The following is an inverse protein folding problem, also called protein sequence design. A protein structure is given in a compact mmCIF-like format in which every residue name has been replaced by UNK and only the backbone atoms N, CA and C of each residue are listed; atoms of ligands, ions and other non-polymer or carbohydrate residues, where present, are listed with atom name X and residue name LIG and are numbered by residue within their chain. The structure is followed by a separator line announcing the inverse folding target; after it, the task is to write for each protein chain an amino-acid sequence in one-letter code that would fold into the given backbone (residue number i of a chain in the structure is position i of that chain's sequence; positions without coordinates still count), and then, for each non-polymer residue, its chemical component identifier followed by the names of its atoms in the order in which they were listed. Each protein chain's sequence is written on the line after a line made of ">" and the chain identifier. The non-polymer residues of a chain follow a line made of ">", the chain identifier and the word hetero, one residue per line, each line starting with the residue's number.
data_IF_969049000945
#
_entry.id   IF_969049000945
#
_cell.length_a   1.000
_cell.length_b   1.000
_cell.length_c   1.000
_cell.angle_alpha   90.00
_cell.angle_beta   90.00
_cell.angle_gamma   90.00
#
_symmetry.space_group_name_H-M   'P 1'
#
loop_
_entity.id
_entity.type
_entity.pdbx_description
1 polymer ?
#
# COMPACT_ATOMS: atom_id res chain seq x y z
N UNK A 1 24.80 -7.71 -14.45
CA UNK A 1 25.46 -6.51 -13.71
C UNK A 1 26.28 -7.21 -13.10
N UNK A 2 28.05 -7.61 -13.64
CA UNK A 2 28.78 -8.34 -13.01
C UNK A 2 29.17 -7.84 -11.21
N UNK A 3 28.75 -6.94 -10.73
CA UNK A 3 28.47 -6.49 -9.55
C UNK A 3 27.44 -7.01 -8.40
N UNK A 4 26.91 -7.78 -8.99
CA UNK A 4 25.70 -8.53 -8.45
C UNK A 4 25.68 -9.80 -8.57
N UNK A 5 26.12 -10.18 -9.08
CA UNK A 5 26.22 -12.07 -10.05
C UNK A 5 26.08 -13.12 -8.94
N UNK A 6 26.88 -12.89 -7.50
CA UNK A 6 26.39 -13.67 -5.98
C UNK A 6 25.66 -13.24 -5.54
N UNK A 7 24.90 -12.22 -5.60
CA UNK A 7 23.83 -12.13 -4.65
C UNK A 7 22.58 -12.81 -4.65
N UNK A 8 22.09 -13.49 -3.82
CA UNK A 8 20.68 -13.92 -3.92
C UNK A 8 19.48 -13.20 -3.78
N UNK A 9 18.64 -13.45 -4.67
CA UNK A 9 17.18 -12.52 -4.23
C UNK A 9 16.71 -13.46 -2.79
N UNK A 10 16.22 -12.59 -1.06
CA UNK A 10 16.24 -13.23 -0.29
C UNK A 10 14.86 -13.80 0.38
N UNK A 11 14.84 -14.42 0.71
CA UNK A 11 13.11 -15.16 1.06
C UNK A 11 12.56 -13.89 1.89
N UNK A 12 11.18 -14.12 2.11
CA UNK A 12 9.93 -13.44 2.48
C UNK A 12 10.59 -13.19 4.08
N UNK A 13 11.16 -14.38 5.10
CA UNK A 13 11.47 -14.78 5.99
C UNK A 13 12.34 -14.27 6.52
N UNK A 14 13.74 -14.09 5.53
CA UNK A 14 14.85 -13.33 5.72
C UNK A 14 14.42 -11.87 5.75
N UNK A 15 13.52 -11.48 4.55
CA UNK A 15 13.43 -9.81 5.23
C UNK A 15 12.40 -10.03 6.20
N UNK A 16 11.55 -10.31 6.86
CA UNK A 16 11.05 -10.66 8.01
C UNK A 16 11.67 -10.12 8.93
N UNK A 17 12.87 -10.79 8.99
CA UNK A 17 14.33 -11.10 10.17
C UNK A 17 14.71 -9.17 10.13
N UNK A 18 14.31 -8.49 8.70
CA UNK A 18 15.15 -7.07 9.07
C UNK A 18 14.35 -6.31 9.37
N UNK A 19 12.87 -6.54 9.80
CA UNK A 19 12.10 -5.47 10.13
C UNK A 19 12.48 -4.78 11.43
N UNK A 20 12.79 -3.49 11.57
CA UNK A 20 12.92 -3.09 13.33
C UNK A 20 11.69 -3.34 14.48
N UNK A 21 11.63 -3.40 15.18
CA UNK A 21 10.52 -3.55 16.45
C UNK A 21 9.66 -2.21 16.01
N UNK A 22 8.74 -1.95 16.04
CA UNK A 22 7.69 -0.82 15.80
C UNK A 22 7.67 -0.38 14.29
N UNK A 23 8.29 -0.75 13.20
CA UNK A 23 7.96 -0.54 12.52
C UNK A 23 7.28 -1.74 11.36
N UNK A 24 6.63 -1.21 10.18
CA UNK A 24 5.97 -1.96 9.23
C UNK A 24 6.66 -2.31 7.97
N UNK A 25 6.10 -3.73 7.59
CA UNK A 25 6.38 -3.62 6.25
C UNK A 25 5.22 -3.91 5.12
N UNK A 26 5.65 -3.49 4.04
CA UNK A 26 4.75 -3.71 2.89
C UNK A 26 5.04 -5.15 1.99
N UNK A 27 4.31 -5.21 1.99
CA UNK A 27 3.99 -6.72 1.03
C UNK A 27 3.58 -7.01 0.11
N UNK A 28 4.23 -6.23 -1.40
CA UNK A 28 3.49 -6.38 -2.66
C UNK A 28 3.59 -7.46 -3.19
N UNK A 29 2.36 -8.15 -3.48
CA UNK A 29 2.16 -9.10 -4.22
C UNK A 29 1.67 -9.04 -6.11
N UNK A 30 2.70 -9.56 -6.38
CA UNK A 30 2.48 -9.38 -8.16
C UNK A 30 1.65 -10.44 -8.97
N UNK A 31 1.74 -11.81 -8.29
CA UNK A 31 1.05 -12.69 -8.69
C UNK A 31 -0.62 -12.71 -8.72
N UNK A 32 -0.87 -13.73 -8.65
CA UNK A 32 -2.44 -14.25 -8.58
C UNK A 32 -2.58 -14.57 -6.88
N UNK A 33 -3.92 -15.15 -6.76
CA UNK A 33 -3.86 -15.38 -5.11
C UNK A 33 -3.99 -16.70 -5.17
N UNK A 34 -3.47 -18.05 -5.96
CA UNK A 34 -2.70 -19.14 -5.66
C UNK A 34 -1.41 -18.84 -4.44
N UNK A 35 -0.88 -17.71 -4.54
CA UNK A 35 0.64 -17.23 -3.64
C UNK A 35 -0.03 -17.34 -2.55
N UNK A 36 -1.40 -16.87 -1.82
CA UNK A 36 -1.41 -16.69 -0.48
C UNK A 36 -1.63 -17.63 0.98
N UNK A 37 -2.09 -18.88 0.32
CA UNK A 37 -1.48 -19.99 0.87
C UNK A 37 -0.08 -20.53 1.44
N UNK A 38 0.65 -20.00 0.71
CA UNK A 38 2.39 -20.07 0.78
C UNK A 38 2.42 -18.55 2.00
N UNK A 39 1.77 -17.37 1.52
CA UNK A 39 2.01 -16.44 1.89
C UNK A 39 1.40 -16.14 3.90
N UNK A 40 1.12 -17.28 4.37
CA UNK A 40 -0.36 -17.79 5.25
C UNK A 40 1.08 -18.61 6.41
N UNK A 41 1.40 -19.28 5.84
CA UNK A 41 2.86 -20.35 5.84
C UNK A 41 3.84 -18.96 6.69
N UNK A 42 3.86 -18.50 5.66
CA UNK A 42 5.05 -17.13 6.20
C UNK A 42 4.61 -16.52 7.31
N UNK A 43 3.18 -15.95 6.83
CA UNK A 43 2.91 -15.13 8.06
C UNK A 43 2.93 -15.65 9.66
N UNK A 44 2.51 -16.74 9.63
CA UNK A 44 2.63 -17.12 10.41
C UNK A 44 3.71 -18.05 11.11
N UNK A 45 4.79 -18.09 10.69
CA UNK A 45 5.85 -18.22 11.32
C UNK A 45 6.51 -17.06 11.48
N UNK A 46 5.86 -16.41 11.53
CA UNK A 46 7.00 -14.81 11.50
C UNK A 46 6.74 -14.29 12.77
N UNK A 47 8.22 -13.85 13.45
CA UNK A 47 8.56 -13.07 14.65
C UNK A 47 8.16 -11.89 14.62
N UNK A 48 6.90 -11.11 13.59
CA UNK A 48 6.55 -9.65 13.48
C UNK A 48 5.19 -9.90 14.31
N UNK A 49 4.82 -8.86 14.76
CA UNK A 49 3.21 -9.07 14.65
C UNK A 49 2.64 -8.50 13.73
N UNK A 50 0.98 -9.18 13.79
CA UNK A 50 0.29 -8.93 12.75
C UNK A 50 -0.06 -7.43 12.16
N UNK A 51 0.19 -6.67 12.95
CA UNK A 51 0.15 -5.30 12.70
C UNK A 51 1.36 -4.61 11.83
N UNK A 52 2.49 -5.31 11.91
CA UNK A 52 3.59 -4.94 10.99
C UNK A 52 3.75 -5.45 9.48
N UNK A 53 2.48 -5.98 9.64
CA UNK A 53 2.38 -6.50 8.40
C UNK A 53 1.23 -6.28 7.39
N UNK A 54 1.87 -5.85 6.19
CA UNK A 54 0.46 -4.92 5.11
C UNK A 54 0.73 -5.49 4.44
N UNK A 55 -0.16 -6.42 3.65
CA UNK A 55 0.01 -6.99 2.01
C UNK A 55 -0.69 -5.64 0.93
N UNK A 56 -0.30 -5.42 -0.19
CA UNK A 56 -0.91 -4.75 -1.05
C UNK A 56 -0.54 -5.11 -2.44
N UNK A 57 -1.87 -5.04 -3.26
CA UNK A 57 -1.87 -5.69 -4.59
C UNK A 57 -2.85 -5.09 -5.56
N UNK A 58 -2.50 -5.12 -6.76
CA UNK A 58 -3.04 -4.36 -7.94
C UNK A 58 -4.26 -5.45 -8.53
N UNK A 59 -4.14 -6.78 -7.46
CA UNK A 59 -5.04 -7.22 -8.15
C UNK A 59 -5.72 -8.04 -7.08
N UNK A 60 -7.17 -7.40 -7.16
CA UNK A 60 -8.62 -7.54 -6.23
C UNK A 60 -8.72 -8.85 -5.57
N UNK A 61 -8.36 -9.48 -6.60
CA UNK A 61 -8.91 -11.18 -5.81
C UNK A 61 -8.09 -11.33 -5.09
N UNK A 62 -6.42 -10.90 -4.94
CA UNK A 62 -5.24 -10.84 -3.90
C UNK A 62 -5.90 -11.07 -2.96
N UNK A 63 -6.40 -9.20 -2.59
CA UNK A 63 -6.13 -9.12 -1.43
C UNK A 63 -7.64 -9.36 -1.09
N UNK A 64 -8.55 -10.07 -1.69
CA UNK A 64 -9.78 -10.39 -1.00
C UNK A 64 -9.28 -12.12 -0.30
N UNK A 65 -8.82 -12.72 -1.23
CA UNK A 65 -7.72 -13.78 -0.63
C UNK A 65 -7.21 -13.75 0.65
N UNK A 66 -6.04 -12.91 0.44
CA UNK A 66 -5.48 -12.46 1.96
C UNK A 66 -6.53 -12.15 2.81
N UNK A 67 -7.67 -11.33 3.05
CA UNK A 67 -8.43 -10.70 3.91
C UNK A 67 -9.20 -12.17 4.46
N UNK A 68 -9.75 -13.41 3.28
CA UNK A 68 -10.13 -14.17 4.02
C UNK A 68 -9.62 -15.09 4.41
N UNK A 69 -7.90 -15.39 4.17
CA UNK A 69 -6.98 -16.84 4.93
C UNK A 69 -6.25 -16.18 6.15
N UNK A 70 -5.81 -14.62 5.86
CA UNK A 70 -5.12 -14.41 7.17
C UNK A 70 -5.59 -13.03 7.42
N UNK A 71 -6.75 -12.79 7.95
CA UNK A 71 -7.63 -12.12 8.90
C UNK A 71 -6.40 -11.20 9.85
N UNK A 72 -5.79 -11.57 10.49
CA UNK A 72 -5.03 -10.98 11.33
C UNK A 72 -4.32 -9.82 10.44
N UNK A 73 -3.69 -9.55 9.44
CA UNK A 73 -3.05 -8.76 8.80
C UNK A 73 -4.08 -8.20 7.90
N UNK A 74 -3.18 -6.70 7.96
CA UNK A 74 -4.12 -5.80 6.81
C UNK A 74 -3.48 -6.02 5.52
N UNK A 75 -4.83 -5.42 4.61
CA UNK A 75 -4.39 -5.89 2.84
C UNK A 75 -4.93 -4.60 1.92
N UNK A 76 -4.08 -3.97 1.77
CA UNK A 76 -4.64 -2.67 1.09
C UNK A 76 -4.82 -2.63 -0.83
N UNK A 77 -5.92 -2.55 -1.08
CA UNK A 77 -6.01 -2.58 -2.73
C UNK A 77 -4.96 -1.49 -3.83
N UNK A 78 -4.11 -2.05 -4.28
CA UNK A 78 -3.17 -0.91 -5.20
C UNK A 78 -4.46 -0.08 -6.21
N UNK A 79 -4.12 1.10 -6.73
CA UNK A 79 -4.83 1.40 -7.71
C UNK A 79 -3.83 2.73 -8.42
N UNK A 80 -4.41 2.85 -10.00
CA UNK A 80 -4.08 4.31 -10.19
C UNK A 80 -4.98 4.67 -10.93
N UNK A 81 -4.79 6.11 -11.16
CA UNK A 81 -5.94 6.93 -12.37
C UNK A 81 -5.45 7.15 -13.75
N UNK A 82 -6.60 6.44 -14.42
CA UNK A 82 -6.55 6.81 -15.93
C UNK A 82 -7.54 7.73 -16.30
N UNK A 83 -7.38 9.01 -17.36
CA UNK A 83 -7.86 9.98 -17.83
C UNK A 83 -8.83 9.28 -19.38
N UNK A 84 -10.40 9.03 -19.34
CA UNK A 84 -10.51 9.06 -20.78
C UNK A 84 -10.36 9.85 -21.82
N UNK A 85 -9.20 9.61 -22.61
CA UNK A 85 -9.57 10.79 -23.51
C UNK A 85 -10.75 11.45 -24.47
N UNK A 86 -12.03 10.58 -24.70
CA UNK A 86 -13.46 10.91 -24.92
C UNK A 86 -13.64 11.89 -24.39
N UNK A 87 -13.75 11.39 -23.06
CA UNK A 87 -14.81 12.16 -21.99
C UNK A 87 -14.15 13.31 -20.72
N UNK A 88 -13.25 13.22 -21.35
CA UNK A 88 -12.09 13.55 -19.89
C UNK A 88 -12.47 12.95 -18.82
N UNK A 89 -12.91 12.26 -18.41
CA UNK A 89 -13.63 11.72 -16.92
C UNK A 89 -12.23 10.55 -16.12
N UNK A 90 -11.58 10.63 -15.08
CA UNK A 90 -11.15 9.46 -14.75
C UNK A 90 -11.84 8.53 -13.98
N UNK A 91 -10.86 7.78 -13.89
CA UNK A 91 -11.17 6.32 -13.73
C UNK A 91 -10.27 5.20 -13.09
N UNK A 92 -10.54 5.11 -11.62
CA UNK A 92 -11.73 5.18 -11.18
C UNK A 92 -12.35 5.91 -10.47
N UNK A 93 -13.62 6.19 -10.24
CA UNK A 93 -14.19 7.22 -9.43
C UNK A 93 -13.85 7.01 -8.05
N UNK A 94 -14.46 8.10 -7.00
CA UNK A 94 -14.51 7.26 -5.54
C UNK A 94 -15.44 6.86 -5.08
N UNK A 95 -16.45 6.50 -5.65
CA UNK A 95 -17.39 5.74 -5.37
C UNK A 95 -17.31 4.04 -6.19
N UNK A 96 -16.70 4.10 -7.41
CA UNK A 96 -15.61 2.83 -7.64
C UNK A 96 -14.40 2.31 -6.85
N UNK A 97 -14.05 3.25 -6.38
CA UNK A 97 -12.83 3.15 -5.31
C UNK A 97 -13.88 2.43 -4.12
N UNK A 98 -14.56 2.80 -3.23
CA UNK A 98 -15.15 2.34 -2.40
C UNK A 98 -15.61 1.42 -2.40
N UNK A 99 -16.68 1.14 -3.66
CA UNK A 99 -17.56 -0.02 -3.72
C UNK A 99 -16.11 -1.16 -4.09
N UNK A 100 -15.19 -1.09 -4.70
CA UNK A 100 -14.28 -2.03 -4.78
C UNK A 100 -13.78 -2.51 -3.65
N UNK A 101 -13.56 -1.86 -2.77
CA UNK A 101 -12.71 -1.77 -1.24
C UNK A 101 -13.64 -2.85 -0.47
N UNK A 102 -15.14 -1.95 -0.60
CA UNK A 102 -16.13 -2.78 0.22
C UNK A 102 -16.03 -4.23 -0.14
N UNK A 103 -15.99 -4.55 -1.62
CA UNK A 103 -16.07 -6.08 -1.98
C UNK A 103 -15.06 -7.15 -1.83
N UNK A 104 -14.05 -6.39 -1.70
CA UNK A 104 -12.60 -7.26 -1.41
C UNK A 104 -12.72 -7.33 -0.12
N UNK A 105 -13.49 -6.56 0.98
CA UNK A 105 -13.49 -6.32 2.63
C UNK A 105 -11.90 -5.94 2.87
N UNK A 106 -10.94 -4.87 1.84
CA UNK A 106 -10.12 -4.15 1.77
C UNK A 106 -10.05 -3.71 3.00
N UNK A 107 -8.66 -3.71 4.14
CA UNK A 107 -8.39 -2.47 5.00
C UNK A 107 -8.14 -1.39 4.62
N UNK A 108 -7.98 -0.81 3.43
CA UNK A 108 -7.71 0.70 2.59
C UNK A 108 -7.14 0.28 1.28
N UNK A 109 -6.93 1.64 0.94
CA UNK A 109 -6.49 1.61 -0.40
C UNK A 109 -5.21 2.28 -0.31
N UNK A 110 -4.14 2.46 -1.12
CA UNK A 110 -3.12 2.66 -1.37
C UNK A 110 -2.52 2.96 -3.13
N UNK A 111 -2.46 3.89 -3.47
CA UNK A 111 -2.69 4.81 -4.36
C UNK A 111 -1.48 5.75 -5.04
N UNK A 112 -1.37 5.72 -6.15
CA UNK A 112 -0.37 6.93 -6.82
C UNK A 112 -0.91 8.27 -6.68
N UNK A 113 0.09 9.07 -6.10
CA UNK A 113 -0.10 10.67 -6.05
C UNK A 113 -0.62 10.74 -6.94
N UNK A 114 -2.19 11.59 -6.67
CA UNK A 114 -2.41 12.41 -7.84
C UNK A 114 -3.38 13.46 -7.47
N UNK A 115 -3.50 14.17 -8.16
CA UNK A 115 -4.78 15.72 -7.92
C UNK A 115 -5.86 15.27 -7.75
N UNK A 116 -6.74 14.41 -8.55
CA UNK A 116 -7.80 13.66 -7.24
C UNK A 116 -7.66 13.10 -5.68
N UNK A 117 -6.94 12.89 -5.58
CA UNK A 117 -7.13 12.98 -3.70
C UNK A 117 -6.82 13.71 -3.37
N UNK A 118 -8.20 14.67 -2.74
CA UNK A 118 -8.41 15.88 -1.86
C UNK A 118 -9.03 15.92 -0.94
N UNK A 119 -9.51 16.93 -0.52
CA UNK A 119 -10.10 16.96 1.09
C UNK A 119 -11.64 16.05 0.83
N UNK A 120 -12.08 16.26 -0.33
CA UNK A 120 -13.15 15.38 -0.60
C UNK A 120 -13.02 13.64 -0.65
N UNK A 121 -12.28 13.40 -1.40
CA UNK A 121 -11.75 11.86 -1.67
C UNK A 121 -11.48 11.28 -0.66
N UNK A 122 -10.47 12.04 0.73
CA UNK A 122 -10.08 11.45 1.56
C UNK A 122 -11.19 11.82 2.57
N UNK A 123 -12.11 12.70 3.18
CA UNK A 123 -13.28 11.91 3.73
C UNK A 123 -14.12 11.33 3.17
N UNK A 124 -14.45 11.01 2.23
CA UNK A 124 -15.24 10.07 1.41
C UNK A 124 -14.92 8.52 1.67
N UNK A 125 -13.60 8.30 2.25
CA UNK A 125 -13.07 7.22 2.69
C UNK A 125 -12.71 7.03 3.75
N UNK A 126 -12.64 8.24 4.62
CA UNK A 126 -12.75 8.28 6.39
C UNK A 126 -14.11 7.55 6.60
N UNK A 127 -15.06 8.25 5.97
CA UNK A 127 -16.75 7.81 6.54
C UNK A 127 -16.79 6.19 6.50
N UNK A 128 -15.75 5.71 5.31
CA UNK A 128 -16.51 4.31 5.33
C UNK A 128 -14.84 3.34 6.54
N UNK A 129 -13.82 4.71 6.59
CA UNK A 129 -13.45 3.81 7.84
C UNK A 129 -12.25 2.66 7.15
N UNK A 130 -11.63 3.50 5.78
CA UNK A 130 -10.42 3.20 5.07
C UNK A 130 -8.96 3.92 5.34
N UNK A 131 -8.57 2.97 5.55
CA UNK A 131 -6.94 3.61 5.30
C UNK A 131 -6.67 3.99 4.10
N UNK A 132 -5.90 5.18 3.79
CA UNK A 132 -5.56 5.63 2.37
C UNK A 132 -3.70 5.93 2.80
N UNK A 133 -3.17 5.64 1.64
CA UNK A 133 -1.65 5.36 1.42
C UNK A 133 -1.28 5.91 0.29
N UNK A 134 -0.08 6.69 -0.20
CA UNK A 134 0.05 7.01 -1.37
C UNK A 134 1.56 6.63 -1.95
N UNK A 135 1.49 6.98 -3.70
CA UNK A 135 3.21 6.65 -3.93
C UNK A 135 3.22 7.38 -4.79
N UNK A 136 4.01 7.58 -5.85
CA UNK A 136 5.51 7.47 -5.28
C UNK A 136 5.75 9.10 -5.12
N UNK A 137 5.94 9.44 -3.65
CA UNK A 137 5.93 10.98 -3.16
C UNK A 137 7.59 11.35 -2.76
N UNK A 138 8.00 11.86 -3.83
CA UNK A 138 9.35 12.08 -3.79
C UNK A 138 9.38 13.76 -3.70
N UNK A 139 8.67 14.66 -3.53
CA UNK A 139 8.91 16.30 -3.72
C UNK A 139 8.55 16.39 -2.31
N UNK A 140 9.06 17.41 -1.29
CA UNK A 140 8.75 18.02 -0.55
C UNK A 140 6.91 19.08 -0.22
N UNK A 141 7.05 19.40 -1.52
CA UNK A 141 5.82 20.08 -1.07
C UNK A 141 4.71 19.58 -1.70
N UNK A 142 4.48 18.13 -2.48
CA UNK A 142 3.44 17.09 -2.81
C UNK A 142 3.58 16.80 -1.22
N UNK A 143 4.55 15.85 -0.64
CA UNK A 143 4.53 15.40 0.84
C UNK A 143 3.90 16.07 1.99
N UNK A 144 3.62 17.09 1.77
CA UNK A 144 3.56 18.49 2.61
C UNK A 144 1.88 18.27 2.95
N UNK A 145 1.32 18.19 1.70
CA UNK A 145 -0.26 18.51 1.07
C UNK A 145 -1.25 16.83 1.44
N UNK A 146 -0.05 15.87 1.01
CA UNK A 146 -0.46 14.70 1.52
C UNK A 146 -0.49 14.63 3.56
N UNK A 147 0.31 14.88 3.94
CA UNK A 147 0.31 15.33 5.35
C UNK A 147 -0.54 15.90 5.78
N UNK A 148 -1.27 16.98 4.93
CA UNK A 148 -1.93 17.82 5.42
C UNK A 148 -3.61 17.16 5.09
N UNK A 149 -3.76 16.47 3.79
CA UNK A 149 -4.59 15.57 3.66
C UNK A 149 -5.09 14.48 4.55
N UNK A 150 -4.17 14.07 5.76
CA UNK A 150 -4.44 12.93 6.66
C UNK A 150 -4.10 12.05 6.35
N UNK A 151 -3.04 11.30 5.31
CA UNK A 151 -2.92 10.01 4.23
C UNK A 151 -2.06 9.18 6.02
N UNK A 152 -2.17 8.25 5.78
CA UNK A 152 -1.57 7.07 6.86
C UNK A 152 -0.23 6.93 6.93
N UNK A 153 0.39 6.75 5.37
CA UNK A 153 1.49 6.79 5.29
C UNK A 153 1.58 7.54 3.31
N UNK A 154 3.17 8.07 3.37
CA UNK A 154 3.50 8.25 1.69
C UNK A 154 4.83 7.29 1.84
N UNK A 155 4.93 6.40 0.74
CA UNK A 155 5.94 5.90 0.02
C UNK A 155 6.63 7.09 -0.86
N UNK A 156 8.12 6.72 -0.85
CA UNK A 156 9.24 7.29 -1.24
C UNK A 156 10.80 6.99 -1.48
N UNK A 157 10.93 7.12 -2.95
CA UNK A 157 12.55 7.13 -2.80
C UNK A 157 13.36 7.81 -2.16
N UNK A 158 12.97 8.83 -1.79
CA UNK A 158 14.15 9.39 -0.80
C UNK A 158 13.94 9.47 0.61
N UNK A 159 13.52 8.30 1.38
CA UNK A 159 12.86 8.28 2.62
C UNK A 159 14.15 9.08 3.65
N UNK A 160 15.43 9.43 3.91
CA UNK A 160 16.52 10.44 4.65
C UNK A 160 15.86 11.53 4.33
N UNK A 161 16.20 11.93 3.02
CA UNK A 161 15.90 13.40 2.40
C UNK A 161 14.74 14.12 2.57
N UNK A 162 13.42 13.41 2.16
CA UNK A 162 12.33 13.89 2.41
C UNK A 162 11.66 14.33 4.11
N UNK A 163 12.72 13.37 4.61
CA UNK A 163 12.31 13.45 6.55
C UNK A 163 12.95 14.84 6.70
N UNK A 164 14.34 15.03 6.32
CA UNK A 164 15.12 16.20 6.71
C UNK A 164 14.12 17.55 6.12
N UNK A 165 13.63 17.36 5.05
CA UNK A 165 12.63 18.53 4.31
C UNK A 165 11.18 18.58 4.94
N UNK A 166 10.90 17.90 5.68
CA UNK A 166 9.76 17.95 6.50
C UNK A 166 10.10 18.42 7.83
N UNK A 167 11.36 18.25 8.38
CA UNK A 167 11.44 18.32 9.61
C UNK A 167 10.89 17.14 10.43
N UNK A 168 10.94 16.12 9.87
CA UNK A 168 10.63 14.73 10.79
C UNK A 168 11.60 14.05 11.56
N UNK A 169 11.73 14.14 12.53
CA UNK A 169 13.09 13.25 13.42
C UNK A 169 12.60 11.93 13.67
#
# INVERSE_FOLDING_TARGET
>A
HAKFAKEKMPTLVEVFATVPAGKKIFIEIKCGPEIVPQLQKEVEGAKLKPEQMIVISFNADVIAAVRKQIPSIKAHWLTSYKQDKATGQWSPSIEQVIATLKRIDASGLDTNAHALIDDAFVKALRGEKYELHCWTVDEPALARRFIKLGVDSITTNKPAWLRKQLDLH
#
